data_IF_230271874988
#
_entry.id   IF_230271874988
#
_cell.length_a   1.000
_cell.length_b   1.000
_cell.length_c   1.000
_cell.angle_alpha   90.00
_cell.angle_beta   90.00
_cell.angle_gamma   90.00
#
_symmetry.space_group_name_H-M   'P 1'
#
loop_
_entity.id
_entity.type
_entity.pdbx_description
1 polymer ?
#
# COMPACT_ATOMS: atom_id res chain seq x y z
N UNK A 1 1.62 10.53 29.14
CA UNK A 1 2.47 9.58 28.66
C UNK A 1 3.03 10.05 27.74
N UNK A 2 4.48 10.40 27.72
CA UNK A 2 4.80 10.38 26.17
C UNK A 2 5.08 9.13 25.87
N UNK A 3 4.66 8.76 24.36
CA UNK A 3 5.13 7.89 23.81
C UNK A 3 6.35 8.00 22.62
N UNK A 4 7.59 7.10 23.30
CA UNK A 4 8.70 7.51 22.49
C UNK A 4 8.80 6.85 21.52
N UNK A 5 8.79 5.09 21.54
CA UNK A 5 8.64 4.12 20.66
C UNK A 5 7.48 3.04 20.74
N UNK A 6 7.49 2.45 19.65
CA UNK A 6 6.74 1.71 19.17
C UNK A 6 6.22 0.82 20.46
N UNK A 7 6.89 -0.04 21.78
CA UNK A 7 6.77 -0.83 22.49
C UNK A 7 6.19 -0.35 23.83
N UNK A 8 5.92 1.37 23.42
CA UNK A 8 5.57 1.99 24.58
C UNK A 8 3.98 2.00 24.54
N UNK A 9 3.72 1.34 23.18
CA UNK A 9 2.20 1.36 22.75
C UNK A 9 1.52 0.27 23.66
N UNK A 10 -0.17 0.81 24.23
CA UNK A 10 -0.80 -0.33 24.98
C UNK A 10 -1.38 -0.84 23.72
N UNK A 11 -2.39 -2.08 24.02
CA UNK A 11 -3.43 -2.48 23.76
C UNK A 11 -4.57 -1.69 22.93
N UNK A 12 -4.73 -0.75 23.64
CA UNK A 12 -6.22 0.11 23.27
C UNK A 12 -5.44 1.20 22.08
N UNK A 13 -3.95 1.35 22.28
CA UNK A 13 -3.54 2.20 21.04
C UNK A 13 -2.95 1.45 19.94
N UNK A 14 -3.17 0.21 19.93
CA UNK A 14 -3.02 -0.62 19.04
C UNK A 14 -4.05 -1.32 18.22
N UNK A 15 -4.99 -0.88 19.07
CA UNK A 15 -6.32 -1.06 18.46
C UNK A 15 -6.76 -0.38 17.54
N UNK A 16 -6.30 1.14 18.20
CA UNK A 16 -7.02 2.28 17.34
C UNK A 16 -5.95 2.61 16.08
N UNK A 17 -5.20 2.08 15.94
CA UNK A 17 -4.25 1.70 14.85
C UNK A 17 -4.61 0.98 14.12
N UNK A 18 -5.20 -0.20 14.48
CA UNK A 18 -5.70 -1.08 13.37
C UNK A 18 -7.09 -0.76 12.70
N UNK A 19 -7.81 0.19 13.74
CA UNK A 19 -8.94 0.58 13.14
C UNK A 19 -8.80 1.41 12.18
N UNK A 20 -7.91 2.72 12.48
CA UNK A 20 -7.49 3.28 11.71
C UNK A 20 -6.55 3.23 9.99
N UNK A 21 -6.08 2.08 10.28
CA UNK A 21 -5.40 0.88 8.98
C UNK A 21 -6.80 0.49 8.89
N UNK A 22 -7.90 -0.08 9.16
CA UNK A 22 -8.66 -0.87 8.41
C UNK A 22 -9.76 0.18 7.46
N UNK A 23 -9.73 1.61 8.41
CA UNK A 23 -10.68 2.62 7.24
C UNK A 23 -9.94 2.85 6.36
N UNK A 24 -8.71 3.40 6.66
CA UNK A 24 -7.55 3.61 5.77
C UNK A 24 -8.19 2.85 4.16
N UNK A 25 -7.75 1.55 4.37
CA UNK A 25 -7.57 0.88 3.60
C UNK A 25 -9.14 0.05 2.73
N UNK A 26 -10.46 0.27 3.47
CA UNK A 26 -11.52 0.67 3.01
C UNK A 26 -11.90 1.85 1.84
N UNK A 27 -11.15 3.09 2.44
CA UNK A 27 -11.44 4.16 1.42
C UNK A 27 -10.39 3.31 0.25
N UNK A 28 -9.05 3.18 0.23
CA UNK A 28 -7.92 2.78 -0.81
C UNK A 28 -8.91 1.85 -1.47
N UNK A 29 -9.68 0.77 -1.53
CA UNK A 29 -10.36 -0.01 -2.32
C UNK A 29 -11.79 0.59 -2.88
N UNK A 30 -11.94 1.50 -2.31
CA UNK A 30 -13.18 2.34 -3.09
C UNK A 30 -12.54 3.39 -4.27
N UNK A 31 -11.61 3.37 -3.69
CA UNK A 31 -10.71 4.53 -4.97
C UNK A 31 -10.47 3.54 -6.28
N UNK A 32 -9.20 2.48 -5.82
CA UNK A 32 -9.12 1.53 -6.62
C UNK A 32 -10.22 0.84 -7.30
N UNK A 33 -11.56 0.29 -6.88
CA UNK A 33 -12.51 0.17 -7.55
C UNK A 33 -12.99 1.09 -9.05
N UNK A 34 -12.79 2.28 -8.21
CA UNK A 34 -13.43 3.48 -9.12
C UNK A 34 -12.68 3.90 -9.94
N UNK A 35 -10.58 3.55 -9.99
CA UNK A 35 -10.30 3.79 -10.76
C UNK A 35 -10.41 2.68 -11.61
N UNK A 36 -10.25 1.67 -11.48
CA UNK A 36 -10.16 -0.15 -12.55
C UNK A 36 -11.89 -0.04 -13.13
N UNK A 37 -12.83 0.30 -12.85
CA UNK A 37 -13.96 0.41 -13.00
C UNK A 37 -14.38 -1.10 -12.11
N UNK A 38 -14.14 -1.87 -11.74
CA UNK A 38 -14.59 -3.03 -11.40
C UNK A 38 -14.56 -3.12 -9.58
N UNK A 39 -15.40 -4.27 -8.76
CA UNK A 39 -15.49 -3.79 -7.58
C UNK A 39 -14.61 -4.79 -6.94
N UNK A 40 -13.41 -4.24 -6.17
CA UNK A 40 -11.96 -4.20 -5.41
C UNK A 40 -13.39 -4.79 -4.03
N UNK A 41 -12.44 -6.14 -3.50
CA UNK A 41 -12.75 -6.77 -1.81
C UNK A 41 -11.40 -6.90 -1.30
N UNK A 42 -11.25 -6.35 -0.36
CA UNK A 42 -10.47 -6.38 0.31
C UNK A 42 -10.58 -7.54 1.68
N UNK A 43 -9.91 -8.88 1.83
CA UNK A 43 -9.97 -9.50 2.84
C UNK A 43 -9.38 -8.75 3.94
N UNK A 44 -9.84 -9.21 5.29
CA UNK A 44 -9.88 -8.63 6.34
C UNK A 44 -8.39 -8.34 6.58
N UNK A 45 -8.19 -7.04 6.62
CA UNK A 45 -6.79 -6.30 6.91
C UNK A 45 -6.40 -6.46 7.97
N UNK A 46 -4.82 -6.48 7.92
CA UNK A 46 -4.05 -6.60 9.01
C UNK A 46 -3.30 -5.61 9.23
N UNK A 47 -3.38 -5.01 10.75
CA UNK A 47 -2.15 -4.42 10.48
C UNK A 47 -1.24 -4.90 11.92
N UNK A 48 0.02 -4.67 11.62
CA UNK A 48 1.08 -5.29 12.85
C UNK A 48 2.08 -3.97 12.43
N UNK A 49 2.70 -4.03 13.92
CA UNK A 49 3.94 -2.77 14.06
C UNK A 49 4.96 -4.36 13.95
N UNK A 50 5.97 -3.70 13.23
CA UNK A 50 7.26 -4.94 13.52
C UNK A 50 8.74 -3.62 13.16
N UNK A 51 9.78 -4.29 13.16
CA UNK A 51 11.17 -3.97 12.48
C UNK A 51 11.15 -4.01 11.09
N UNK A 52 12.18 -3.41 10.53
CA UNK A 52 12.47 -3.04 9.39
C UNK A 52 12.66 -4.90 8.86
N UNK A 53 13.63 -5.47 9.35
CA UNK A 53 14.02 -6.58 8.86
C UNK A 53 12.95 -7.89 8.79
N UNK A 54 12.19 -8.12 10.13
CA UNK A 54 10.99 -8.31 9.86
C UNK A 54 9.92 -7.81 8.96
N UNK A 55 9.71 -7.16 8.50
CA UNK A 55 8.52 -6.40 7.80
C UNK A 55 9.27 -6.98 6.02
N UNK A 56 10.44 -6.81 5.92
CA UNK A 56 10.89 -7.31 4.59
C UNK A 56 10.56 -8.93 4.76
N UNK A 57 10.72 -9.72 5.24
CA UNK A 57 10.99 -10.94 5.80
C UNK A 57 9.37 -11.23 5.34
N UNK A 58 8.44 -10.60 5.85
CA UNK A 58 6.98 -10.76 5.80
C UNK A 58 6.41 -10.32 4.83
N UNK A 59 7.06 -9.29 3.82
CA UNK A 59 6.62 -9.42 2.23
C UNK A 59 7.70 -10.23 1.68
N UNK A 60 7.98 -11.36 1.50
CA UNK A 60 8.46 -12.83 0.81
C UNK A 60 10.08 -12.67 0.80
N UNK A 61 10.72 -11.67 2.19
CA UNK A 61 12.62 -11.86 2.23
C UNK A 61 13.24 -11.03 1.09
N UNK A 62 13.51 -10.68 1.49
CA UNK A 62 14.96 -9.62 0.63
C UNK A 62 15.69 -9.86 -0.78
N UNK A 63 15.10 -11.33 -1.10
CA UNK A 63 15.30 -11.54 -2.55
C UNK A 63 14.08 -11.32 -3.53
N UNK A 64 12.84 -11.50 -3.17
CA UNK A 64 11.31 -11.40 -3.24
C UNK A 64 11.20 -9.95 -4.44
N UNK A 65 11.10 -10.30 -5.45
CA UNK A 65 10.73 -8.95 -6.55
C UNK A 65 9.22 -8.70 -6.50
N UNK A 66 9.35 -7.71 -6.34
CA UNK A 66 8.10 -6.46 -6.14
C UNK A 66 8.26 -5.44 -6.42
N UNK A 67 6.85 -4.57 -7.02
CA UNK A 67 6.49 -3.29 -7.63
C UNK A 67 6.41 -2.71 -5.98
N UNK A 68 7.08 -1.78 -6.11
CA UNK A 68 6.57 -0.19 -5.23
C UNK A 68 6.39 0.76 -5.73
N UNK A 69 5.39 1.32 -4.55
CA UNK A 69 5.36 2.79 -4.59
C UNK A 69 5.35 3.50 -3.68
N UNK A 70 6.79 4.49 -3.33
CA UNK A 70 6.88 4.84 -2.44
C UNK A 70 6.36 6.10 -2.64
N UNK A 71 5.71 7.15 -1.50
CA UNK A 71 5.27 7.79 -1.29
C UNK A 71 5.89 8.76 0.09
N UNK A 72 6.65 10.21 -0.01
CA UNK A 72 7.26 10.89 1.38
C UNK A 72 5.98 11.47 1.75
N UNK A 73 5.83 11.44 2.79
CA UNK A 73 5.23 12.04 4.18
C UNK A 73 5.89 13.19 5.13
N UNK A 74 5.35 14.61 4.78
CA UNK A 74 5.84 15.82 5.47
C UNK A 74 5.09 16.72 6.30
N UNK A 75 5.34 17.26 7.29
CA UNK A 75 4.66 18.29 8.56
C UNK A 75 4.47 17.46 9.32
N UNK A 76 3.41 17.76 10.04
CA UNK A 76 3.13 17.27 11.36
C UNK A 76 3.47 15.49 11.66
N UNK A 77 3.46 14.81 10.78
CA UNK A 77 3.96 13.44 10.78
C UNK A 77 4.98 13.66 9.79
N UNK A 78 6.22 13.14 10.05
CA UNK A 78 6.91 12.85 9.07
C UNK A 78 7.41 11.33 8.76
N UNK A 79 7.30 10.74 7.44
CA UNK A 79 7.51 9.58 7.29
C UNK A 79 7.39 8.49 5.57
N UNK A 80 7.49 7.52 5.56
CA UNK A 80 7.49 7.28 3.93
C UNK A 80 6.35 5.83 4.53
N UNK A 81 5.52 5.98 3.16
CA UNK A 81 4.55 5.04 2.60
C UNK A 81 5.03 4.14 1.32
N UNK A 82 5.32 3.15 1.50
CA UNK A 82 5.68 1.94 0.86
C UNK A 82 4.00 0.99 0.24
N UNK A 83 3.64 1.38 -1.04
CA UNK A 83 2.59 -0.01 -1.30
C UNK A 83 3.52 -0.49 -1.98
N UNK A 84 3.29 -1.86 -1.17
CA UNK A 84 4.38 -3.16 -1.99
C UNK A 84 3.15 -3.62 -2.90
N UNK A 85 3.16 -3.84 -4.00
CA UNK A 85 2.25 -4.62 -5.00
C UNK A 85 2.83 -5.84 -5.94
N UNK A 86 1.96 -7.20 -5.93
CA UNK A 86 2.67 -8.26 -6.58
C UNK A 86 2.14 -8.28 -7.97
N UNK A 87 2.95 -8.72 -8.81
CA UNK A 87 2.14 -8.93 -10.40
C UNK A 87 1.09 -9.07 -10.62
N UNK A 88 0.35 -10.02 -10.17
CA UNK A 88 -1.42 -10.02 -10.24
C UNK A 88 -2.08 -8.44 -9.95
N UNK A 89 -1.97 -8.13 -8.97
CA UNK A 89 -2.32 -6.91 -8.58
C UNK A 89 -1.73 -5.39 -9.70
N UNK A 90 -0.13 -5.34 -9.80
CA UNK A 90 -0.04 -4.74 -10.78
C UNK A 90 -0.10 -4.88 -12.65
N UNK A 91 -0.85 -6.16 -12.83
CA UNK A 91 -1.56 -6.47 -14.32
C UNK A 91 -2.63 -5.90 -14.22
N UNK A 92 -3.71 -6.06 -13.14
CA UNK A 92 -4.93 -5.55 -12.55
C UNK A 92 -4.75 -3.99 -12.82
N UNK A 93 -4.36 -3.10 -12.67
CA UNK A 93 -4.07 -1.60 -12.55
C UNK A 93 -3.67 -1.98 -14.22
N UNK A 94 -3.01 -2.09 -14.87
CA UNK A 94 -1.98 -2.00 -15.82
C UNK A 94 -3.02 -2.47 -16.97
N UNK A 95 -3.85 -3.62 -17.07
CA UNK A 95 -5.44 -4.04 -18.01
C UNK A 95 -6.24 -3.14 -18.20
N UNK A 96 -6.51 -2.63 -16.90
CA UNK A 96 -7.77 -1.42 -16.93
C UNK A 96 -7.44 -0.39 -17.06
N UNK A 97 -6.37 0.17 -16.95
CA UNK A 97 -5.58 1.47 -16.83
C UNK A 97 -5.33 1.57 -18.47
N UNK A 98 -4.29 0.69 -19.31
CA UNK A 98 -3.66 0.89 -20.43
C UNK A 98 -4.13 -0.35 -21.50
N UNK A 99 -5.06 -1.21 -20.82
CA UNK A 99 -5.56 -2.30 -21.78
C UNK A 99 -5.02 -3.74 -21.62
N UNK A 100 -3.45 -3.59 -21.45
CA UNK A 100 -2.82 -4.50 -21.41
C UNK A 100 -1.97 -4.54 -20.07
N UNK A 101 -1.34 -5.99 -19.55
CA UNK A 101 -0.45 -5.88 -18.58
C UNK A 101 1.07 -6.16 -19.11
N UNK A 102 1.27 -7.45 -17.99
CA UNK A 102 3.15 -7.61 -18.31
C UNK A 102 3.01 -8.99 -18.00
N UNK A 103 4.18 -9.89 -18.76
CA UNK A 103 4.58 -11.17 -18.03
C UNK A 103 5.48 -11.08 -16.71
N UNK A 104 5.97 -9.91 -16.84
CA UNK A 104 6.95 -9.90 -15.47
C UNK A 104 7.14 -8.41 -15.16
N UNK A 105 7.84 -8.05 -14.12
CA UNK A 105 8.45 -6.92 -13.93
C UNK A 105 9.52 -6.24 -14.69
N UNK A 106 9.91 -7.00 -15.74
CA UNK A 106 10.92 -6.69 -16.54
C UNK A 106 10.23 -5.66 -17.70
N UNK A 107 8.87 -6.08 -17.98
CA UNK A 107 8.15 -4.68 -18.86
C UNK A 107 7.49 -3.96 -18.58
N UNK A 108 7.98 -3.26 -17.16
CA UNK A 108 7.48 -2.22 -16.76
C UNK A 108 8.20 -1.38 -17.25
N UNK A 109 8.30 -0.79 -17.85
CA UNK A 109 8.56 0.86 -18.65
C UNK A 109 7.93 1.76 -18.21
N UNK A 110 8.18 3.23 -19.27
CA UNK A 110 7.84 4.53 -18.18
C UNK A 110 6.75 4.50 -18.61
N UNK A 111 5.61 3.87 -19.49
CA UNK A 111 4.32 4.16 -19.26
C UNK A 111 3.45 3.28 -18.59
N UNK A 112 4.23 1.83 -18.30
CA UNK A 112 3.45 1.08 -17.32
C UNK A 112 3.58 1.32 -15.48
N UNK A 113 4.96 2.30 -15.46
CA UNK A 113 5.11 2.55 -14.62
C UNK A 113 4.66 3.66 -13.50
N UNK A 114 4.31 4.78 -14.54
CA UNK A 114 3.54 5.95 -14.72
C UNK A 114 1.76 5.74 -14.43
N UNK A 115 1.55 4.74 -15.01
CA UNK A 115 0.15 4.38 -14.24
C UNK A 115 0.03 3.66 -12.89
N UNK A 116 1.10 3.05 -12.79
CA UNK A 116 1.44 1.98 -11.16
C UNK A 116 1.24 3.20 -10.36
N UNK A 117 2.28 4.77 -10.33
CA UNK A 117 2.29 5.73 -9.53
C UNK A 117 1.11 6.64 -9.68
N UNK A 118 0.60 6.60 -10.86
CA UNK A 118 -1.14 7.01 -10.68
C UNK A 118 -1.83 6.40 -9.55
N UNK A 119 -2.27 5.23 -10.04
CA UNK A 119 -2.63 4.03 -9.33
C UNK A 119 -2.14 4.07 -7.55
N UNK A 120 -1.47 4.55 -7.39
CA UNK A 120 -0.46 4.07 -6.19
C UNK A 120 -0.37 5.18 -5.50
N UNK A 121 -0.88 6.75 -6.31
CA UNK A 121 -0.54 7.61 -5.49
C UNK A 121 -1.96 7.98 -4.80
N UNK A 122 -3.22 7.61 -5.96
CA UNK A 122 -4.83 7.70 -5.70
C UNK A 122 -5.16 6.90 -4.13
N UNK A 123 -4.65 5.58 -4.13
CA UNK A 123 -4.90 4.46 -3.01
C UNK A 123 -4.36 5.06 -1.71
N UNK A 124 -2.84 5.53 -1.72
CA UNK A 124 -2.01 6.05 -0.57
C UNK A 124 -2.73 7.57 -0.26
N UNK A 125 -3.05 8.35 -0.99
CA UNK A 125 -4.12 9.56 -0.71
C UNK A 125 -5.54 9.14 -0.31
N UNK A 126 -5.90 8.41 -0.67
CA UNK A 126 -7.29 8.23 -0.06
C UNK A 126 -7.13 7.23 1.15
N UNK A 127 -6.29 6.64 1.69
CA UNK A 127 -5.78 5.94 2.88
C UNK A 127 -5.54 7.16 3.86
N UNK A 128 -4.57 8.05 3.72
CA UNK A 128 -4.09 8.56 4.24
C UNK A 128 -5.03 9.91 4.99
N UNK A 129 -6.16 10.17 3.72
CA UNK A 129 -7.05 11.00 4.26
C UNK A 129 -8.32 10.74 4.46
N UNK A 130 -8.45 9.37 5.20
CA UNK A 130 -9.77 8.69 6.10
C UNK A 130 -9.86 8.69 7.14
#
# INVERSE_FOLDING_TARGET
MTIKSYSDLNSLELDTLREIGSIGTGNAATALSSLIGQQVRIEMPEVRIMGYNEAIEWIGGPEEITAGVLVKMSGQVNGIMLSVQQLKFVNLVLESMLGKGVEDYSGLHEMECSALIEGGNIMISTFINA
#
